data_IF_814519857434
#
_entry.id   IF_814519857434
#
_cell.length_a   1.000
_cell.length_b   1.000
_cell.length_c   1.000
_cell.angle_alpha   90.00
_cell.angle_beta   90.00
_cell.angle_gamma   90.00
#
_symmetry.space_group_name_H-M   'P 1'
#
loop_
_entity.id
_entity.type
_entity.pdbx_description
1 polymer ?
#
# COMPACT_ATOMS: atom_id res chain seq x y z
N UNK A 1 -4.35 -10.94 8.88
CA UNK A 1 -3.70 -9.04 8.11
C UNK A 1 -3.20 -8.92 9.70
N UNK A 2 -1.87 -8.62 9.35
CA UNK A 2 -0.76 -8.04 9.87
C UNK A 2 -0.48 -6.55 9.38
N UNK A 3 -0.23 -5.63 10.37
CA UNK A 3 0.34 -4.58 9.89
C UNK A 3 1.69 -4.82 8.57
N UNK A 4 2.62 -6.06 8.72
CA UNK A 4 3.48 -5.93 7.82
C UNK A 4 3.17 -6.49 6.53
N UNK A 5 1.94 -7.55 6.67
CA UNK A 5 1.12 -8.16 5.38
C UNK A 5 0.31 -6.72 5.06
N UNK A 6 -0.28 -6.00 5.43
CA UNK A 6 -0.56 -4.71 4.71
C UNK A 6 0.31 -3.91 4.26
N UNK A 7 1.51 -3.57 4.98
CA UNK A 7 2.93 -2.63 4.10
C UNK A 7 3.00 -3.87 2.79
N UNK A 8 3.22 -4.93 2.71
CA UNK A 8 3.76 -5.98 1.87
C UNK A 8 3.12 -5.73 0.39
N UNK A 9 1.66 -5.10 0.54
CA UNK A 9 0.57 -5.12 -0.31
C UNK A 9 0.83 -4.01 -1.23
N UNK A 10 0.97 -2.59 -0.26
CA UNK A 10 1.70 -1.08 -0.49
C UNK A 10 3.00 -1.43 -1.66
N UNK A 11 3.78 -2.72 -1.11
CA UNK A 11 5.03 -2.20 -1.86
C UNK A 11 4.80 -2.89 -2.69
N UNK A 12 4.00 -3.94 -2.98
CA UNK A 12 3.91 -4.49 -3.98
C UNK A 12 3.13 -3.86 -5.59
N UNK A 13 2.53 -2.98 -4.88
CA UNK A 13 1.10 -1.96 -6.06
C UNK A 13 2.71 -0.62 -5.79
N UNK A 14 3.44 -0.10 -5.38
CA UNK A 14 4.68 0.57 -5.37
C UNK A 14 5.71 0.15 -6.66
N UNK A 15 5.79 -1.05 -6.62
CA UNK A 15 6.99 -1.73 -7.41
C UNK A 15 6.07 -1.80 -9.05
N UNK A 16 4.56 -1.78 -8.65
CA UNK A 16 4.13 -2.11 -9.96
C UNK A 16 3.89 -0.51 -10.43
N UNK A 17 3.44 0.45 -10.01
CA UNK A 17 3.36 1.85 -10.57
C UNK A 17 4.47 2.00 -10.70
N UNK A 18 5.97 1.75 -10.35
CA UNK A 18 7.17 2.24 -11.14
C UNK A 18 7.39 1.52 -12.32
N UNK A 19 7.07 0.12 -13.02
CA UNK A 19 7.05 0.03 -14.38
C UNK A 19 6.12 0.67 -15.21
N UNK A 20 5.37 1.02 -14.98
CA UNK A 20 3.99 1.75 -15.39
C UNK A 20 4.36 2.96 -16.47
N UNK A 21 4.12 2.99 -17.68
CA UNK A 21 4.30 3.99 -18.25
C UNK A 21 2.64 4.93 -18.26
N UNK A 22 1.89 4.13 -17.81
CA UNK A 22 0.60 5.04 -18.28
C UNK A 22 0.11 5.74 -17.16
N UNK A 23 0.46 7.09 -16.99
CA UNK A 23 0.25 7.78 -15.79
C UNK A 23 -0.90 7.47 -15.05
N UNK A 24 -2.47 7.46 -15.92
CA UNK A 24 -3.40 7.52 -14.99
C UNK A 24 -3.61 5.47 -14.07
N UNK A 25 -3.36 5.23 -14.66
CA UNK A 25 -2.88 3.68 -14.00
C UNK A 25 -1.55 3.74 -13.37
N UNK A 26 -0.52 4.26 -13.15
CA UNK A 26 0.40 4.75 -11.78
C UNK A 26 -0.25 5.42 -10.92
N UNK A 27 -0.93 6.78 -10.87
CA UNK A 27 -1.11 7.17 -9.71
C UNK A 27 -2.71 6.37 -9.10
N UNK A 28 -3.04 5.42 -9.47
CA UNK A 28 -4.62 5.01 -9.29
C UNK A 28 -3.67 3.76 -8.64
N UNK A 29 -2.62 2.92 -8.86
CA UNK A 29 -1.76 1.90 -8.24
C UNK A 29 -1.46 2.71 -6.92
N UNK A 30 -0.59 3.94 -6.91
CA UNK A 30 -0.26 4.74 -6.02
C UNK A 30 -0.99 5.09 -4.74
N UNK A 31 -2.35 5.01 -5.41
CA UNK A 31 -3.19 5.36 -4.36
C UNK A 31 -3.84 4.55 -3.63
N UNK A 32 -3.84 3.26 -4.39
CA UNK A 32 -4.37 2.03 -3.56
C UNK A 32 -3.13 1.61 -2.45
N UNK A 33 -1.46 1.75 -3.12
CA UNK A 33 -0.68 1.95 -2.19
C UNK A 33 -1.13 2.89 -0.50
N UNK A 34 -1.68 3.79 -0.92
CA UNK A 34 -2.06 4.61 0.04
C UNK A 34 -2.79 4.07 1.05
N UNK A 35 -3.85 3.59 0.34
CA UNK A 35 -4.91 2.83 1.14
C UNK A 35 -4.41 1.73 1.94
N UNK A 36 -3.59 0.94 1.11
CA UNK A 36 -2.66 -0.35 2.30
C UNK A 36 -1.92 0.13 3.35
N UNK A 37 -1.56 1.58 3.28
CA UNK A 37 -0.25 2.15 4.58
C UNK A 37 -1.66 3.00 5.05
N UNK A 38 -3.21 3.32 5.23
CA UNK A 38 -3.62 3.58 6.28
C UNK A 38 -4.21 2.11 7.11
N UNK A 39 -4.06 1.22 6.30
CA UNK A 39 -4.53 -0.12 6.78
C UNK A 39 -3.68 -0.16 7.63
N UNK A 40 -2.05 -0.46 7.25
CA UNK A 40 -1.40 -0.83 8.34
C UNK A 40 -0.93 -0.09 9.61
N UNK A 41 -1.59 1.33 9.25
CA UNK A 41 -1.12 1.86 10.55
C UNK A 41 -2.11 2.02 11.92
N UNK A 42 -3.74 1.54 11.53
CA UNK A 42 -4.47 0.74 12.15
C UNK A 42 -4.49 -0.29 12.77
N UNK A 43 -3.42 -1.37 12.28
CA UNK A 43 -3.33 -2.63 12.29
C UNK A 43 -2.24 -2.75 13.15
N UNK A 44 -1.33 -1.25 13.38
CA UNK A 44 0.01 -1.61 14.42
C UNK A 44 -0.49 -0.88 15.50
N UNK A 45 -1.30 0.21 15.38
CA UNK A 45 -2.61 0.45 16.34
C UNK A 45 -3.12 -0.60 17.60
N UNK A 46 -3.67 -1.84 16.61
CA UNK A 46 -4.19 -2.48 17.22
C UNK A 46 -3.43 -3.78 17.99
N UNK A 47 -2.47 -3.69 17.17
CA UNK A 47 -1.23 -4.69 17.90
C UNK A 47 -0.43 -4.62 19.22
N UNK A 48 -0.26 -2.70 19.47
CA UNK A 48 0.28 -2.24 20.38
C UNK A 48 -0.29 -1.87 21.31
N UNK A 49 -2.43 -2.34 21.46
CA UNK A 49 -2.70 -2.51 22.29
C UNK A 49 -3.21 -3.57 23.18
#
# INVERSE_FOLDING_TARGET
MTSEEAIGNAVRLLQHAESETNLALMERLEGLADSWLTVAALLREREGA
#
